data_IF_745123159096
#
_entry.id   IF_745123159096
#
_cell.length_a   1.000
_cell.length_b   1.000
_cell.length_c   1.000
_cell.angle_alpha   90.00
_cell.angle_beta   90.00
_cell.angle_gamma   90.00
#
_symmetry.space_group_name_H-M   'P 1'
#
loop_
_entity.id
_entity.type
_entity.pdbx_description
1 polymer ?
#
# COMPACT_ATOMS: atom_id res chain seq x y z
N UNK A 1 -14.49 0.29 -5.59
CA UNK A 1 -14.81 0.62 -4.18
C UNK A 1 -15.72 1.44 -4.04
N UNK A 2 -16.32 2.63 -4.38
CA UNK A 2 -17.31 3.65 -4.09
C UNK A 2 -18.25 3.02 -3.86
N UNK A 3 -19.02 1.78 -4.62
CA UNK A 3 -19.99 1.49 -5.38
C UNK A 3 -20.58 0.39 -4.17
N UNK A 4 -19.34 -0.01 -3.63
CA UNK A 4 -19.81 -1.41 -2.56
C UNK A 4 -19.98 -0.88 -0.93
N UNK A 5 -19.29 0.74 -0.94
CA UNK A 5 -19.73 1.31 0.30
C UNK A 5 -21.24 1.74 0.41
N UNK A 6 -21.52 1.70 -0.11
CA UNK A 6 -23.17 1.52 -0.45
C UNK A 6 -24.13 0.83 0.37
N UNK A 7 -23.12 -1.02 0.53
CA UNK A 7 -23.65 -2.12 0.56
C UNK A 7 -22.62 -2.72 2.47
N UNK A 8 -21.93 -1.83 2.33
CA UNK A 8 -21.15 -2.17 3.93
C UNK A 8 -22.11 -1.64 5.07
N UNK A 9 -22.28 -3.27 5.65
CA UNK A 9 -22.93 -2.89 7.12
C UNK A 9 -21.94 -2.93 8.42
N UNK A 10 -20.80 -3.58 8.23
CA UNK A 10 -19.79 -3.92 9.08
C UNK A 10 -18.54 -2.45 9.45
N UNK A 11 -18.27 -2.63 10.82
CA UNK A 11 -17.45 -1.46 11.43
C UNK A 11 -16.16 -1.24 10.30
N UNK A 12 -15.92 -2.26 10.11
CA UNK A 12 -14.57 -2.01 9.41
C UNK A 12 -14.56 -2.84 7.71
N UNK A 13 -13.95 -2.13 7.15
CA UNK A 13 -13.65 -2.24 5.42
C UNK A 13 -12.33 -2.81 5.29
N UNK A 14 -12.27 -4.00 4.34
CA UNK A 14 -10.88 -3.74 4.16
C UNK A 14 -10.86 -4.76 2.20
N UNK A 15 -10.19 -4.07 1.43
CA UNK A 15 -10.83 -4.18 -0.32
C UNK A 15 -9.38 -4.87 -0.40
N UNK A 16 -9.47 -6.62 -0.90
CA UNK A 16 -8.64 -7.52 -1.70
C UNK A 16 -9.24 -7.14 -2.86
N UNK A 17 -8.03 -7.43 -3.65
CA UNK A 17 -8.75 -7.24 -5.28
C UNK A 17 -8.85 -8.77 -5.59
N UNK A 18 -9.61 -9.04 -6.88
CA UNK A 18 -10.18 -10.74 -7.39
C UNK A 18 -8.62 -11.55 -7.53
N UNK A 19 -7.48 -10.99 -7.19
CA UNK A 19 -6.05 -12.18 -7.09
C UNK A 19 -5.91 -12.61 -5.51
N UNK A 20 -6.07 -11.26 -4.98
CA UNK A 20 -5.83 -11.59 -3.26
C UNK A 20 -6.76 -12.28 -2.64
N UNK A 21 -6.12 -12.33 -1.11
CA UNK A 21 -6.83 -13.39 -0.05
C UNK A 21 -5.85 -13.00 1.13
N UNK A 22 -7.15 -13.27 2.10
CA UNK A 22 -6.47 -13.30 3.61
C UNK A 22 -5.27 -14.55 3.66
N UNK A 23 -4.44 -14.48 4.53
CA UNK A 23 -3.55 -15.45 4.16
C UNK A 23 -3.73 -16.59 5.21
N UNK A 24 -4.87 -16.56 6.26
CA UNK A 24 -5.33 -17.79 6.86
C UNK A 24 -7.15 -17.60 6.59
N UNK A 25 -7.79 -18.40 7.72
CA UNK A 25 -9.05 -18.63 8.04
C UNK A 25 -9.64 -17.83 9.47
N UNK A 26 -8.03 -16.85 9.85
CA UNK A 26 -8.15 -16.88 11.08
C UNK A 26 -7.63 -14.86 11.28
N UNK A 27 -7.78 -14.74 10.35
CA UNK A 27 -7.03 -13.27 9.83
C UNK A 27 -8.45 -12.16 10.97
N UNK A 28 -9.25 -12.20 10.21
CA UNK A 28 -10.29 -11.88 11.18
C UNK A 28 -10.83 -11.73 12.54
N UNK A 29 -10.36 -12.68 13.53
CA UNK A 29 -10.46 -13.06 14.56
C UNK A 29 -9.44 -12.38 15.29
N UNK A 30 -8.19 -12.87 15.17
CA UNK A 30 -6.69 -12.22 15.25
C UNK A 30 -6.49 -11.20 15.30
N UNK A 31 -7.37 -10.38 14.18
CA UNK A 31 -7.24 -8.65 14.34
C UNK A 31 -8.18 -7.91 15.14
N UNK A 32 -9.18 -8.57 15.54
CA UNK A 32 -10.38 -8.21 16.05
C UNK A 32 -11.03 -8.82 17.44
N UNK A 33 -9.87 -9.46 18.00
CA UNK A 33 -9.58 -10.18 19.54
C UNK A 33 -10.03 -9.20 20.64
N UNK A 34 -10.73 -9.30 21.43
CA UNK A 34 -10.64 -8.21 22.43
C UNK A 34 -10.64 -6.50 21.93
N UNK A 35 -11.21 -6.37 20.70
CA UNK A 35 -10.39 -5.25 20.10
C UNK A 35 -11.86 -3.67 20.47
N UNK A 36 -11.38 -2.82 20.67
CA UNK A 36 -12.11 -1.95 20.73
C UNK A 36 -12.77 -0.60 20.05
N UNK A 37 -12.68 -0.88 18.48
CA UNK A 37 -12.95 -0.38 17.60
C UNK A 37 -13.03 1.06 17.93
N UNK A 38 -11.60 1.53 17.88
CA UNK A 38 -11.27 2.81 18.17
C UNK A 38 -10.34 3.44 16.91
N UNK A 39 -9.23 2.91 16.78
CA UNK A 39 -8.43 2.83 15.59
C UNK A 39 -9.57 3.45 13.99
N UNK A 40 -9.41 4.23 12.98
CA UNK A 40 -9.28 4.47 11.99
C UNK A 40 -9.01 3.95 10.84
N UNK A 41 -7.45 3.24 11.40
CA UNK A 41 -6.61 2.73 10.17
C UNK A 41 -5.99 1.41 11.06
N UNK A 42 -6.68 -0.28 10.63
CA UNK A 42 -5.75 -0.73 11.24
C UNK A 42 -4.77 -1.80 9.62
N UNK A 43 -3.97 -1.89 10.40
CA UNK A 43 -2.70 -2.25 9.18
C UNK A 43 -1.87 -3.37 9.80
N UNK A 44 -1.51 -3.88 8.96
CA UNK A 44 -0.31 -5.56 8.80
C UNK A 44 0.27 -5.87 7.59
N UNK A 45 1.61 -6.84 8.10
CA UNK A 45 2.10 -6.85 7.12
C UNK A 45 1.52 -7.74 5.86
N UNK A 46 2.22 -7.58 4.80
CA UNK A 46 1.47 -8.35 3.46
C UNK A 46 2.33 -9.18 2.81
N UNK A 47 2.00 -10.59 2.42
CA UNK A 47 2.40 -11.50 1.58
C UNK A 47 2.29 -11.22 0.19
N UNK A 48 3.99 -10.98 -0.58
CA UNK A 48 3.74 -10.89 -2.03
C UNK A 48 3.78 -12.33 -2.66
N UNK A 49 3.08 -12.68 -3.53
CA UNK A 49 3.46 -14.12 -4.01
C UNK A 49 3.16 -13.95 -5.69
N UNK A 50 4.59 -14.20 -6.53
CA UNK A 50 4.64 -13.98 -7.53
C UNK A 50 5.43 -15.58 -8.09
N UNK A 51 6.18 -15.53 -9.32
CA UNK A 51 6.52 -17.26 -10.02
C UNK A 51 7.55 -17.49 -8.81
N UNK A 52 8.61 -16.43 -7.99
CA UNK A 52 9.04 -16.96 -7.07
C UNK A 52 8.65 -17.73 -6.06
N UNK A 53 7.78 -17.36 -5.81
CA UNK A 53 6.95 -17.66 -4.29
C UNK A 53 6.19 -16.52 -3.55
N UNK A 54 6.99 -16.75 -2.28
CA UNK A 54 6.54 -15.15 -1.27
C UNK A 54 7.83 -14.78 -0.91
N UNK A 55 7.16 -13.34 -0.65
CA UNK A 55 8.03 -12.32 -0.30
C UNK A 55 6.86 -11.55 1.32
N UNK A 56 7.88 -12.06 2.66
CA UNK A 56 6.81 -11.36 3.41
C UNK A 56 7.27 -9.63 3.63
N UNK A 57 6.77 -8.74 3.50
CA UNK A 57 6.69 -7.36 3.62
C UNK A 57 6.50 -6.90 5.21
N UNK A 58 7.16 -6.60 5.84
CA UNK A 58 7.04 -5.69 6.97
C UNK A 58 6.68 -4.30 6.77
N UNK A 59 5.61 -4.30 7.46
CA UNK A 59 4.52 -2.99 6.86
C UNK A 59 4.91 -2.17 8.19
N UNK A 60 5.16 -0.45 7.59
CA UNK A 60 5.64 0.63 8.37
C UNK A 60 5.33 1.65 7.95
N UNK A 61 3.97 2.18 8.51
CA UNK A 61 3.16 3.11 7.96
C UNK A 61 3.74 4.64 7.88
N UNK A 62 3.61 5.18 7.25
CA UNK A 62 4.54 6.81 7.22
C UNK A 62 3.79 7.42 7.98
N UNK A 63 2.70 7.17 8.20
CA UNK A 63 1.73 8.25 9.48
C UNK A 63 1.95 7.89 10.80
N UNK A 64 2.54 7.25 11.21
CA UNK A 64 3.70 6.73 12.73
C UNK A 64 4.59 8.11 12.88
N UNK A 65 5.80 8.67 11.63
CA UNK A 65 5.90 9.05 11.56
C UNK A 65 6.31 10.41 11.43
N UNK A 66 5.10 11.42 11.53
CA UNK A 66 4.70 12.66 11.48
C UNK A 66 5.42 13.11 9.85
N UNK A 67 4.93 12.61 8.60
CA UNK A 67 5.07 12.48 7.38
C UNK A 67 5.29 14.18 7.19
N UNK A 68 6.77 14.84 6.57
CA UNK A 68 6.72 16.06 5.79
C UNK A 68 5.28 15.78 4.47
N UNK A 69 5.15 16.78 3.97
CA UNK A 69 4.41 16.24 2.29
C UNK A 69 5.10 16.28 1.70
N UNK A 70 6.73 16.20 1.78
CA UNK A 70 7.76 15.63 0.56
C UNK A 70 7.94 14.42 0.89
N UNK A 71 7.97 13.84 2.17
CA UNK A 71 7.56 12.39 2.37
C UNK A 71 6.40 12.06 1.93
N UNK A 72 4.63 12.09 2.07
CA UNK A 72 3.91 11.89 1.25
C UNK A 72 4.02 11.53 -0.11
N UNK A 73 4.56 12.76 -0.40
CA UNK A 73 5.28 12.59 -2.14
C UNK A 73 6.00 11.27 -2.56
N UNK A 74 6.54 11.34 -2.22
CA UNK A 74 7.91 10.58 -2.08
C UNK A 74 8.24 9.29 -1.72
N UNK A 75 7.23 8.99 -0.32
CA UNK A 75 7.52 7.47 0.23
C UNK A 75 6.91 6.59 -0.08
N UNK A 76 6.54 5.35 0.11
CA UNK A 76 5.27 4.21 0.52
C UNK A 76 4.00 4.94 1.55
N UNK A 77 3.49 4.43 1.55
CA UNK A 77 2.47 4.74 2.39
C UNK A 77 3.01 4.12 3.70
N UNK A 78 3.86 2.73 2.98
CA UNK A 78 4.09 1.61 4.03
C UNK A 78 4.08 0.72 5.12
N UNK A 79 2.42 0.28 4.16
CA UNK A 79 1.25 -0.86 4.04
C UNK A 79 0.97 -1.15 2.40
N UNK A 80 0.26 -2.27 2.07
CA UNK A 80 -0.58 -2.83 1.36
C UNK A 80 -2.04 -2.38 1.47
N UNK A 81 -2.88 -1.53 0.55
CA UNK A 81 -4.44 -1.54 1.27
C UNK A 81 -4.88 -2.58 1.22
N UNK A 82 -4.79 -3.97 0.44
CA UNK A 82 -5.06 -5.50 1.00
C UNK A 82 -4.78 -5.40 2.52
N UNK A 83 -4.03 -5.31 2.76
CA UNK A 83 -3.44 -5.34 4.33
C UNK A 83 -3.87 -4.13 4.97
N UNK A 84 -4.92 -3.31 5.16
CA UNK A 84 -5.41 -2.28 5.58
C UNK A 84 -7.09 -2.81 5.76
N UNK A 85 -7.05 -2.47 7.10
CA UNK A 85 -8.92 -2.37 7.79
C UNK A 85 -9.29 -1.22 7.77
N UNK A 86 -9.96 -0.63 7.07
CA UNK A 86 -10.46 1.19 7.41
C UNK A 86 -11.86 1.17 8.21
N UNK A 87 -12.00 1.66 9.11
CA UNK A 87 -12.97 2.21 9.58
C UNK A 87 -14.04 2.30 8.48
N UNK A 88 -15.44 1.97 8.45
CA UNK A 88 -16.06 1.68 7.77
C UNK A 88 -17.01 3.36 7.21
N UNK A 89 -17.13 3.85 8.48
CA UNK A 89 -17.63 5.49 8.93
C UNK A 89 -17.11 6.48 8.19
N UNK A 90 -15.97 6.28 8.65
CA UNK A 90 -14.93 7.19 7.87
C UNK A 90 -14.69 7.30 6.60
N UNK A 91 -14.66 5.82 5.93
CA UNK A 91 -14.48 6.05 4.70
C UNK A 91 -15.49 6.18 3.80
N UNK A 92 -17.25 5.88 4.08
CA UNK A 92 -18.29 6.54 3.85
C UNK A 92 -18.40 8.06 4.04
N UNK A 93 -17.99 8.52 4.51
CA UNK A 93 -17.64 10.31 4.37
C UNK A 93 -16.72 10.82 3.52
N UNK A 94 -15.48 9.95 3.47
CA UNK A 94 -14.48 10.25 2.52
C UNK A 94 -14.44 10.37 1.12
N UNK A 95 -14.67 8.74 1.12
CA UNK A 95 -14.94 7.90 -0.45
C UNK A 95 -13.72 7.91 -1.00
N UNK A 96 -13.82 7.31 -1.97
CA UNK A 96 -12.22 6.83 -2.85
C UNK A 96 -12.70 8.42 -4.11
N UNK A 97 -11.69 9.21 -4.18
CA UNK A 97 -11.29 10.20 -5.14
C UNK A 97 -11.30 9.64 -6.58
N UNK A 98 -12.19 10.03 -7.57
CA UNK A 98 -12.01 9.48 -8.86
C UNK A 98 -11.11 9.90 -10.11
N UNK A 99 -10.91 11.08 -9.49
CA UNK A 99 -9.55 12.03 -10.48
C UNK A 99 -8.07 11.47 -10.05
N UNK A 100 -8.13 10.20 -9.07
CA UNK A 100 -6.77 9.60 -8.96
C UNK A 100 -6.95 8.29 -9.04
N UNK A 101 -6.66 7.53 -10.61
CA UNK A 101 -6.73 6.78 -10.82
C UNK A 101 -5.96 5.54 -10.31
N UNK A 102 -4.44 5.98 -10.19
CA UNK A 102 -3.48 5.19 -9.53
C UNK A 102 -3.73 5.41 -7.52
N UNK A 103 -4.06 6.19 -7.66
CA UNK A 103 -3.23 6.92 -5.88
C UNK A 103 -5.12 7.01 -5.48
N UNK A 104 -5.66 6.68 -5.44
CA UNK A 104 -7.15 6.76 -4.98
C UNK A 104 -7.03 6.15 -3.59
N UNK A 105 -6.20 5.27 -3.58
CA UNK A 105 -6.13 4.31 -1.86
C UNK A 105 -4.89 5.05 -1.42
N UNK A 106 -3.98 5.56 -1.62
CA UNK A 106 -2.99 6.36 -0.68
C UNK A 106 -4.03 7.83 -0.53
N UNK A 107 -4.82 8.56 -1.52
CA UNK A 107 -5.58 9.83 -1.30
C UNK A 107 -6.53 9.74 0.02
N UNK A 108 -7.21 8.61 -0.47
CA UNK A 108 -8.59 7.82 0.94
C UNK A 108 -7.76 8.27 2.20
N UNK A 109 -6.57 7.39 2.12
CA UNK A 109 -6.13 6.91 3.83
C UNK A 109 -5.25 7.96 4.29
N UNK A 110 -5.09 8.81 3.47
CA UNK A 110 -4.24 10.24 3.81
C UNK A 110 -5.11 10.82 4.48
N UNK A 111 -6.37 11.32 3.74
CA UNK A 111 -7.33 12.11 4.00
C UNK A 111 -8.12 11.80 5.17
N UNK A 112 -8.28 9.94 5.57
CA UNK A 112 -8.69 9.45 6.66
C UNK A 112 -8.22 9.74 8.21
N UNK A 113 -6.60 9.94 7.61
CA UNK A 113 -5.64 10.11 8.98
C UNK A 113 -5.58 11.31 9.25
N UNK A 114 -5.93 12.40 8.31
CA UNK A 114 -5.43 13.61 8.76
C UNK A 114 -6.37 15.11 8.85
N UNK A 115 -7.97 13.86 8.81
CA UNK A 115 -9.54 14.83 9.01
C UNK A 115 -9.64 13.38 10.37
N UNK A 116 -9.05 12.66 10.42
CA UNK A 116 -9.52 11.90 11.39
C UNK A 116 -9.46 12.01 12.92
N UNK A 117 -9.13 11.05 13.82
CA UNK A 117 -8.55 11.29 15.64
C UNK A 117 -7.04 10.22 14.73
N UNK A 118 -6.27 10.18 13.94
CA UNK A 118 -5.34 9.73 13.62
C UNK A 118 -4.80 8.68 14.45
N UNK A 119 -5.58 8.02 14.83
CA UNK A 119 -5.74 6.43 15.60
C UNK A 119 -5.07 5.59 14.37
N UNK A 120 -3.91 4.90 14.34
CA UNK A 120 -3.90 3.93 13.70
C UNK A 120 -2.69 2.66 14.67
N UNK A 121 -3.29 1.34 13.99
CA UNK A 121 -2.77 0.50 14.84
C UNK A 121 -2.08 -0.53 13.97
N UNK A 122 -0.82 -1.04 14.14
CA UNK A 122 0.05 -2.03 13.57
C UNK A 122 -0.40 -3.36 14.51
N UNK A 123 -0.71 -4.26 13.47
CA UNK A 123 -1.70 -5.78 14.11
C UNK A 123 0.22 -6.74 14.76
N UNK A 124 1.06 -6.52 13.52
CA UNK A 124 2.16 -6.94 13.98
C UNK A 124 2.14 -8.59 13.02
N UNK A 125 1.35 -8.53 12.47
CA UNK A 125 1.07 -9.94 11.58
C UNK A 125 0.64 -9.90 10.15
N UNK A 126 0.55 -10.68 9.54
CA UNK A 126 0.72 -10.98 7.77
C UNK A 126 -1.16 -10.72 7.68
N UNK A 127 -1.24 -9.74 7.07
CA UNK A 127 -2.74 -10.35 6.78
C UNK A 127 -3.47 -10.98 5.84
N UNK A 128 -2.86 -9.86 4.17
CA UNK A 128 -3.40 -10.55 3.14
C UNK A 128 -1.86 -11.29 2.25
N UNK A 129 -2.30 -11.88 1.24
CA UNK A 129 -1.34 -11.93 -0.06
C UNK A 129 -2.08 -11.33 -1.34
N UNK A 130 -1.08 -10.65 -1.43
CA UNK A 130 -0.88 -10.01 -3.00
C UNK A 130 -0.64 -10.78 -3.66
N UNK A 131 -1.50 -10.81 -4.50
CA UNK A 131 -0.83 -11.65 -6.21
C UNK A 131 -0.19 -10.44 -7.00
N UNK A 132 1.02 -10.63 -6.99
CA UNK A 132 2.09 -10.03 -7.83
C UNK A 132 2.45 -10.22 -9.40
N UNK A 133 1.87 -11.68 -9.43
CA UNK A 133 2.36 -12.36 -10.60
C UNK A 133 1.91 -11.95 -11.83
N UNK A 134 1.54 -10.78 -12.01
CA UNK A 134 1.21 -9.94 -13.44
C UNK A 134 1.03 -8.47 -13.30
N UNK A 135 1.82 -8.28 -11.85
CA UNK A 135 1.98 -6.60 -11.32
C UNK A 135 0.95 -5.96 -10.95
N UNK A 136 0.76 -5.08 -10.01
CA UNK A 136 -0.16 -4.37 -9.70
C UNK A 136 -0.43 -3.07 -10.94
N UNK A 137 -1.55 -2.39 -10.96
CA UNK A 137 -1.75 -1.42 -11.71
C UNK A 137 -0.83 -0.27 -11.70
N UNK A 138 -0.58 0.23 -10.88
CA UNK A 138 1.15 1.41 -10.98
C UNK A 138 2.57 0.72 -10.76
N UNK A 139 2.19 -0.92 -12.13
CA UNK A 139 3.34 -1.44 -12.00
C UNK A 139 3.90 -0.12 -13.74
N UNK A 140 5.12 0.21 -13.46
CA UNK A 140 5.60 1.18 -14.60
C UNK A 140 5.33 2.62 -14.89
N UNK A 141 4.16 2.51 -14.13
CA UNK A 141 3.18 3.98 -14.10
C UNK A 141 3.81 5.33 -12.91
N UNK A 142 5.32 5.02 -12.35
CA UNK A 142 5.95 5.66 -11.53
C UNK A 142 5.76 7.43 -11.34
N UNK A 143 5.69 7.73 -12.51
CA UNK A 143 5.65 9.43 -12.67
C UNK A 143 4.19 9.39 -12.68
N UNK A 144 3.04 8.70 -12.86
CA UNK A 144 1.77 9.43 -13.06
C UNK A 144 1.54 9.30 -11.44
N UNK A 145 2.16 8.39 -10.56
CA UNK A 145 1.72 8.68 -9.09
C UNK A 145 2.39 9.43 -8.30
N UNK A 146 3.28 10.21 -9.05
CA UNK A 146 4.26 10.97 -8.56
C UNK A 146 3.52 12.36 -8.64
N UNK A 147 3.21 12.35 -10.17
CA UNK A 147 2.25 13.93 -10.57
C UNK A 147 0.56 14.10 -9.56
N UNK A 148 0.59 12.76 -9.56
CA UNK A 148 -1.10 12.77 -8.90
C UNK A 148 -0.76 12.96 -7.15
N UNK A 149 0.34 12.31 -6.68
CA UNK A 149 0.67 12.83 -5.05
C UNK A 149 1.20 14.48 -5.36
N UNK A 150 1.54 14.83 -5.92
CA UNK A 150 2.25 16.10 -6.26
C UNK A 150 0.78 17.44 -5.97
N UNK A 151 -0.18 16.76 -6.85
CA UNK A 151 -1.39 17.35 -6.70
C UNK A 151 -2.20 17.55 -5.35
N UNK A 152 -2.00 16.12 -4.67
CA UNK A 152 -3.11 15.59 -3.68
C UNK A 152 -2.59 16.48 -2.51
N UNK A 153 -0.74 16.54 -2.33
CA UNK A 153 -0.98 17.10 -1.01
C UNK A 153 -0.16 18.48 -1.39
N UNK A 154 -0.76 19.55 -2.19
CA UNK A 154 0.01 20.88 -2.50
C UNK A 154 1.12 21.20 -2.17
N UNK A 155 2.33 20.42 -2.81
CA UNK A 155 3.50 20.75 -2.69
C UNK A 155 4.18 21.63 -3.79
N UNK A 156 4.54 23.10 -2.46
CA UNK A 156 4.95 24.18 -3.29
C UNK A 156 5.92 24.39 -4.38
N UNK A 157 7.19 23.35 -4.23
CA UNK A 157 8.40 23.22 -4.68
C UNK A 157 8.48 22.77 -6.15
N UNK A 158 8.18 23.58 -7.04
CA UNK A 158 7.65 22.43 -8.39
C UNK A 158 9.47 21.78 -8.77
N UNK A 159 9.69 23.00 -8.61
CA UNK A 159 11.37 22.19 -8.82
C UNK A 159 11.94 21.74 -8.06
N UNK A 160 11.98 21.39 -7.64
CA UNK A 160 12.66 20.28 -6.13
C UNK A 160 11.33 19.16 -6.49
N UNK A 161 10.52 18.76 -7.13
CA UNK A 161 9.62 17.93 -7.13
C UNK A 161 10.14 17.47 -8.40
N UNK A 162 10.26 18.44 -9.20
CA UNK A 162 10.68 17.62 -11.09
C UNK A 162 12.10 17.28 -10.69
N UNK A 163 13.07 17.80 -10.21
CA UNK A 163 14.46 16.76 -9.58
C UNK A 163 14.03 15.84 -9.12
N UNK A 164 13.61 15.57 -7.93
CA UNK A 164 13.30 14.43 -7.32
C UNK A 164 13.00 13.25 -8.30
N UNK A 165 11.15 13.63 -9.20
CA UNK A 165 10.67 12.97 -9.69
C UNK A 165 11.87 11.88 -10.85
N UNK A 166 12.36 12.57 -11.57
CA UNK A 166 13.23 12.77 -12.26
C UNK A 166 14.58 12.00 -11.70
N UNK A 167 14.99 12.51 -10.87
CA UNK A 167 16.09 11.53 -9.84
C UNK A 167 15.75 10.15 -9.64
N UNK A 168 13.83 9.78 -9.47
CA UNK A 168 13.77 8.34 -8.73
C UNK A 168 13.73 7.60 -10.35
N UNK A 169 12.92 8.13 -11.32
CA UNK A 169 12.45 7.27 -13.09
C UNK A 169 14.39 6.91 -13.36
N UNK A 170 15.29 8.08 -13.10
CA UNK A 170 16.61 7.38 -13.51
C UNK A 170 16.93 6.70 -13.19
N UNK A 171 16.88 5.94 -11.38
CA UNK A 171 17.33 5.39 -10.87
C UNK A 171 16.64 3.86 -10.97
N UNK A 172 15.06 3.69 -11.53
CA UNK A 172 14.77 2.77 -12.01
C UNK A 172 15.48 2.54 -13.37
N UNK A 173 15.02 3.14 -14.32
CA UNK A 173 16.43 3.28 -15.72
C UNK A 173 17.52 2.57 -15.44
N UNK A 174 18.29 2.99 -14.35
CA UNK A 174 19.15 2.31 -13.82
C UNK A 174 19.09 0.59 -13.21
N UNK A 175 18.11 0.35 -12.73
CA UNK A 175 17.65 -0.70 -12.38
C UNK A 175 17.43 -2.11 -13.37
N UNK A 176 16.64 -1.20 -14.07
CA UNK A 176 16.17 -2.17 -15.76
C UNK A 176 17.39 -2.22 -16.56
N UNK A 177 18.53 -1.55 -16.69
CA UNK A 177 19.77 -1.76 -17.36
C UNK A 177 20.59 -2.48 -16.49
N UNK A 178 20.79 -2.95 -15.28
CA UNK A 178 21.34 -3.91 -14.68
C UNK A 178 20.41 -4.95 -14.73
N UNK A 179 18.88 -5.45 -14.69
CA UNK A 179 18.40 -6.43 -14.67
C UNK A 179 18.90 -6.93 -16.48
N UNK A 180 19.00 -5.93 -16.86
CA UNK A 180 19.09 -6.74 -18.39
C UNK A 180 20.39 -7.66 -18.74
N UNK A 181 21.59 -6.57 -17.92
CA UNK A 181 22.91 -6.94 -18.53
C UNK A 181 23.34 -7.73 -17.72
N UNK A 182 22.44 -8.27 -16.47
CA UNK A 182 23.21 -9.47 -15.44
C UNK A 182 21.59 -10.03 -14.99
N UNK A 183 21.13 -10.47 -15.71
CA UNK A 183 19.53 -11.30 -15.46
C UNK A 183 19.65 -12.55 -14.42
N UNK A 184 21.05 -13.21 -14.59
CA UNK A 184 20.77 -14.35 -13.87
C UNK A 184 21.54 -14.38 -12.37
N UNK A 185 22.59 -12.88 -12.10
CA UNK A 185 22.80 -12.49 -10.80
C UNK A 185 21.96 -11.75 -10.55
N UNK A 186 20.83 -11.16 -10.74
CA UNK A 186 19.52 -10.67 -9.94
C UNK A 186 18.21 -11.71 -10.14
N UNK A 187 18.08 -12.69 -10.86
CA UNK A 187 17.23 -13.77 -10.14
C UNK A 187 18.00 -14.53 -8.76
N UNK A 188 19.39 -14.47 -8.93
CA UNK A 188 19.67 -15.73 -8.14
C UNK A 188 19.58 -14.58 -6.71
N UNK A 189 20.13 -13.43 -6.41
CA UNK A 189 19.90 -12.36 -5.56
C UNK A 189 18.25 -12.56 -5.09
N UNK A 190 17.24 -12.22 -6.23
CA UNK A 190 15.41 -12.32 -5.63
C UNK A 190 15.58 -13.64 -5.09
N UNK A 191 15.31 -14.51 -5.68
CA UNK A 191 15.12 -15.73 -5.24
C UNK A 191 15.60 -16.47 -3.67
N UNK A 192 16.66 -15.68 -3.05
CA UNK A 192 17.14 -15.58 -2.11
C UNK A 192 16.16 -14.90 -0.86
N UNK A 193 15.21 -14.07 -1.34
CA UNK A 193 14.20 -13.21 -0.63
C UNK A 193 12.91 -14.00 -0.76
N UNK A 194 12.45 -15.08 -1.65
CA UNK A 194 11.69 -15.12 -1.47
C UNK A 194 11.02 -17.25 -0.66
N UNK A 195 10.47 -17.29 0.00
CA UNK A 195 10.17 -18.59 0.57
C UNK A 195 9.25 -19.40 -0.52
N UNK A 196 9.23 -20.96 -0.48
CA UNK A 196 8.31 -21.20 -1.29
C UNK A 196 6.92 -21.74 -1.31
N UNK A 197 6.51 -21.97 0.48
CA UNK A 197 5.26 -22.04 0.76
C UNK A 197 5.11 -20.33 2.24
N UNK A 198 3.68 -20.55 2.31
CA UNK A 198 3.71 -19.65 2.82
C UNK A 198 3.59 -20.05 4.78
N UNK A 199 4.05 -19.72 5.58
CA UNK A 199 4.34 -20.27 6.76
C UNK A 199 2.92 -20.44 7.28
N UNK A 200 2.56 -22.17 8.23
CA UNK A 200 1.54 -21.90 8.53
C UNK A 200 0.87 -21.13 10.29
#
# INVERSE_FOLDING_TARGET
MNKSLKYVTGEYVIFLNAGDKFVNNHVLSDVFQNYNFDDELIYGDTYFENELGFILQKSNAIYVHNPTKKDLIFKSQGFCHQSLFTKASRLKEILFNLDYPIGADYDTTARIYFTGNRKIRYVKQAISVFDDRFGGASHNKIGVVLDERYIMFDYKNRYDFLLRKYLYIYKLYIKNILHYLFPNMVKKYRQRKYINKLPE
#
